data_IF_752019582175
#
_entry.id   IF_752019582175
#
_cell.length_a   1.000
_cell.length_b   1.000
_cell.length_c   1.000
_cell.angle_alpha   90.00
_cell.angle_beta   90.00
_cell.angle_gamma   90.00
#
_symmetry.space_group_name_H-M   'P 1'
#
loop_
_entity.id
_entity.type
_entity.pdbx_description
1 polymer ?
#
# COMPACT_ATOMS: atom_id res chain seq x y z
N UNK A 1 0.20 19.19 -7.78
CA UNK A 1 0.44 17.64 -7.77
C UNK A 1 -0.23 16.73 -6.91
N UNK A 2 -1.21 16.00 -7.23
CA UNK A 2 -1.78 15.38 -6.06
C UNK A 2 -0.69 14.10 -6.11
N UNK A 3 -0.55 13.78 -4.62
CA UNK A 3 -0.12 12.41 -4.24
C UNK A 3 -0.98 11.42 -4.61
N UNK A 4 -0.79 10.99 -5.58
CA UNK A 4 -0.82 9.66 -5.94
C UNK A 4 -0.89 8.38 -4.28
N UNK A 5 -1.73 7.95 -4.48
CA UNK A 5 -1.51 6.82 -3.41
C UNK A 5 -0.38 6.14 -3.55
N UNK A 6 0.79 5.47 -2.72
CA UNK A 6 1.41 4.59 -3.29
C UNK A 6 1.41 3.38 -3.26
N UNK A 7 0.06 2.96 -2.88
CA UNK A 7 -0.32 1.96 -3.37
C UNK A 7 -0.63 1.07 -4.47
N UNK A 8 -1.30 0.44 -4.86
CA UNK A 8 -1.52 -0.10 -5.85
C UNK A 8 -2.89 -0.55 -6.11
N UNK A 9 -3.69 -0.93 -4.69
CA UNK A 9 -5.17 -0.81 -4.41
C UNK A 9 -6.10 0.38 -4.69
N UNK A 10 -6.27 1.52 -3.96
CA UNK A 10 -6.44 2.56 -4.32
C UNK A 10 -6.57 2.90 -5.66
N UNK A 11 -5.65 2.83 -6.70
CA UNK A 11 -5.29 3.41 -8.23
C UNK A 11 -6.30 2.04 -9.26
N UNK A 12 -6.45 0.87 -8.66
CA UNK A 12 -7.26 -0.04 -9.43
C UNK A 12 -8.50 0.22 -9.20
N UNK A 13 -8.99 0.53 -7.77
CA UNK A 13 -10.52 0.98 -7.53
C UNK A 13 -11.14 2.32 -7.69
N UNK A 14 -9.93 3.32 -7.87
CA UNK A 14 -10.09 4.22 -8.96
C UNK A 14 -10.05 4.34 -10.45
N UNK A 15 -9.31 3.12 -11.16
CA UNK A 15 -9.34 3.11 -12.38
C UNK A 15 -11.00 2.19 -12.60
N UNK A 16 -11.46 1.24 -11.89
CA UNK A 16 -12.73 0.99 -12.09
C UNK A 16 -14.14 2.10 -12.16
N UNK A 17 -13.37 2.52 -10.96
CA UNK A 17 -14.45 4.20 -10.90
C UNK A 17 -15.00 5.57 -11.77
N UNK A 18 -13.36 4.82 -12.45
CA UNK A 18 -12.94 6.45 -13.05
C UNK A 18 -13.98 6.57 -14.73
N UNK A 19 -14.33 7.70 -14.42
CA UNK A 19 -15.59 8.26 -15.72
C UNK A 19 -15.24 9.16 -16.69
N UNK A 20 -13.50 9.66 -16.70
CA UNK A 20 -12.95 9.66 -17.95
C UNK A 20 -12.66 9.20 -18.98
N UNK A 21 -12.59 9.63 -20.23
CA UNK A 21 -12.31 9.04 -21.20
C UNK A 21 -10.32 8.74 -21.67
N UNK A 22 -10.09 7.56 -22.08
CA UNK A 22 -8.94 7.55 -22.26
C UNK A 22 -7.88 6.24 -21.17
N UNK A 23 -6.83 6.96 -20.41
CA UNK A 23 -6.17 6.16 -19.72
C UNK A 23 -6.90 6.19 -18.41
N UNK A 24 -6.91 4.98 -17.37
CA UNK A 24 -7.68 4.91 -16.28
C UNK A 24 -7.10 4.16 -15.29
N UNK A 25 -6.43 5.27 -14.07
CA UNK A 25 -7.59 6.29 -13.32
C UNK A 25 -6.93 7.86 -14.15
N UNK A 26 -7.89 8.48 -14.49
CA UNK A 26 -7.55 9.79 -15.00
C UNK A 26 -7.62 10.84 -14.09
N UNK A 27 -7.42 10.76 -13.09
CA UNK A 27 -7.34 11.78 -11.76
C UNK A 27 -8.12 12.87 -11.83
N UNK A 28 -8.97 13.07 -12.87
CA UNK A 28 -9.11 14.82 -13.16
C UNK A 28 -11.10 14.51 -12.98
N UNK A 29 -11.69 13.34 -13.02
CA UNK A 29 -12.92 13.03 -13.14
C UNK A 29 -13.14 13.38 -11.62
N UNK A 30 -14.72 13.69 -11.61
CA UNK A 30 -14.79 13.51 -9.91
C UNK A 30 -15.00 12.48 -8.97
N UNK A 31 -15.17 11.48 -10.26
CA UNK A 31 -14.61 10.20 -8.81
C UNK A 31 -13.36 9.77 -8.34
N UNK A 32 -12.48 10.02 -9.04
CA UNK A 32 -10.99 10.02 -8.82
C UNK A 32 -10.74 11.43 -7.96
N UNK A 33 -11.48 12.29 -7.75
CA UNK A 33 -10.97 12.80 -7.06
C UNK A 33 -11.04 12.85 -5.53
N UNK A 34 -12.36 12.32 -5.36
CA UNK A 34 -13.27 11.84 -4.38
C UNK A 34 -12.59 10.84 -3.91
N UNK A 35 -12.11 9.32 -4.80
CA UNK A 35 -11.08 8.39 -4.19
C UNK A 35 -9.81 8.70 -3.72
N UNK A 36 -9.01 10.17 -4.32
CA UNK A 36 -7.97 10.54 -3.50
C UNK A 36 -8.32 11.11 -2.68
N UNK A 37 -9.43 11.60 -1.84
CA UNK A 37 -9.82 12.39 -1.19
C UNK A 37 -10.19 11.15 -0.11
N UNK A 38 -10.46 10.46 -0.01
CA UNK A 38 -10.80 8.98 0.37
C UNK A 38 -12.59 8.64 0.60
N UNK A 39 -13.13 10.22 -0.23
CA UNK A 39 -14.35 10.27 0.21
C UNK A 39 -15.37 9.81 -0.98
N UNK A 40 -14.86 8.61 -1.64
CA UNK A 40 -15.69 8.12 -2.90
C UNK A 40 -16.71 7.14 -1.84
N UNK A 41 -18.01 7.16 -2.10
CA UNK A 41 -18.95 6.53 -1.24
C UNK A 41 -18.78 4.45 -1.87
N UNK A 42 -18.30 4.35 -2.70
CA UNK A 42 -18.87 3.33 -3.51
C UNK A 42 -17.35 2.62 -3.25
N UNK A 43 -16.52 2.95 -2.89
CA UNK A 43 -15.22 2.53 -2.40
C UNK A 43 -15.23 2.33 -0.74
N UNK A 44 -15.27 0.93 -0.15
CA UNK A 44 -15.36 1.15 0.69
C UNK A 44 -13.89 0.26 1.56
N UNK A 45 -13.47 0.75 2.37
CA UNK A 45 -12.22 0.80 2.98
C UNK A 45 -12.58 -0.45 4.63
N UNK A 46 -12.45 -1.75 4.03
CA UNK A 46 -13.09 -2.48 5.70
C UNK A 46 -11.92 -2.24 6.82
N UNK A 47 -12.36 -1.83 8.01
CA UNK A 47 -11.70 -1.42 8.92
C UNK A 47 -11.94 -2.54 10.46
N UNK A 48 -11.07 -2.77 11.29
CA UNK A 48 -11.60 -3.11 11.98
C UNK A 48 -11.28 -3.28 13.40
N UNK A 49 -11.83 -3.05 14.72
CA UNK A 49 -11.33 -2.87 15.72
C UNK A 49 -10.18 -3.33 16.09
N UNK A 50 -9.61 -4.93 16.20
CA UNK A 50 -8.73 -5.30 16.96
C UNK A 50 -7.55 -5.44 15.69
N UNK A 51 -6.29 -4.86 16.08
CA UNK A 51 -5.51 -4.05 15.56
C UNK A 51 -4.58 -6.03 14.66
N UNK A 52 -4.86 -7.00 14.99
CA UNK A 52 -4.51 -7.76 14.60
C UNK A 52 -5.29 -9.08 13.61
N UNK A 53 -6.24 -8.50 14.31
CA UNK A 53 -7.81 -9.49 13.58
C UNK A 53 -8.97 -8.79 13.06
N UNK A 54 -9.30 -9.70 11.95
CA UNK A 54 -10.36 -9.07 11.06
C UNK A 54 -11.58 -10.17 11.46
N UNK A 55 -12.67 -9.76 12.57
CA UNK A 55 -13.22 -10.55 12.64
C UNK A 55 -14.69 -11.21 11.82
N UNK A 56 -15.36 -12.32 12.31
CA UNK A 56 -16.58 -12.55 11.16
C UNK A 56 -17.70 -11.09 10.99
N UNK A 57 -17.75 -10.56 12.06
CA UNK A 57 -18.89 -9.88 12.40
C UNK A 57 -18.43 -8.59 11.76
N UNK A 58 -16.89 -8.31 11.83
CA UNK A 58 -16.53 -7.07 10.66
C UNK A 58 -16.93 -7.29 8.82
N UNK A 59 -16.68 -8.61 8.36
CA UNK A 59 -16.88 -8.65 7.33
C UNK A 59 -19.18 -8.95 7.09
N UNK A 60 -19.49 -9.28 8.39
CA UNK A 60 -21.11 -9.24 7.93
C UNK A 60 -21.11 -7.88 7.97
N UNK A 61 -21.07 -7.01 8.65
CA UNK A 61 -21.37 -5.77 8.98
C UNK A 61 -20.84 -4.70 7.80
N UNK A 62 -19.80 -4.92 7.44
CA UNK A 62 -19.12 -4.09 6.51
C UNK A 62 -18.90 -4.25 4.83
N UNK A 63 -19.23 -5.89 4.69
CA UNK A 63 -19.54 -6.56 3.15
C UNK A 63 -20.68 -6.84 3.12
N UNK A 64 -21.61 -8.47 3.80
CA UNK A 64 -22.35 -8.71 3.81
C UNK A 64 -23.47 -7.90 4.03
N UNK A 65 -23.98 -7.01 4.63
CA UNK A 65 -25.38 -6.67 4.97
C UNK A 65 -25.18 -5.06 3.75
N UNK A 66 -23.90 -4.40 3.14
CA UNK A 66 -24.07 -3.56 2.60
C UNK A 66 -24.19 -4.16 1.13
N UNK A 67 -23.65 -5.02 0.51
CA UNK A 67 -23.52 -5.50 -0.74
C UNK A 67 -24.56 -5.52 -1.58
N UNK A 68 -25.75 -5.72 -0.20
CA UNK A 68 -27.24 -5.67 -1.27
C UNK A 68 -27.84 -4.52 -1.79
N UNK A 69 -26.88 -3.23 -1.13
CA UNK A 69 -27.24 -1.82 -1.65
C UNK A 69 -26.40 -1.32 -3.16
N UNK A 70 -27.23 -1.34 -3.78
CA UNK A 70 -26.53 -0.57 -5.19
C UNK A 70 -25.80 0.55 -4.69
N UNK A 71 -24.43 0.17 -5.85
CA UNK A 71 -23.65 1.60 -6.18
C UNK A 71 -24.50 2.90 -5.87
N UNK A 72 -23.63 3.84 -5.11
CA UNK A 72 -24.31 5.28 -4.81
C UNK A 72 -24.76 6.03 -6.32
N UNK A 73 -22.84 6.52 -6.92
CA UNK A 73 -22.68 7.22 -8.11
C UNK A 73 -22.16 6.47 -8.92
N UNK A 74 -21.50 5.47 -8.74
CA UNK A 74 -20.80 4.45 -10.18
C UNK A 74 -21.18 3.18 -9.99
N UNK A 75 -20.43 2.75 -11.41
CA UNK A 75 -20.67 1.76 -12.33
C UNK A 75 -20.76 0.15 -10.85
N UNK A 76 -19.42 0.18 -10.21
CA UNK A 76 -18.90 -0.48 -9.45
C UNK A 76 -18.96 -0.02 -7.87
N UNK A 77 -19.11 -1.07 -6.94
CA UNK A 77 -18.97 -1.07 -5.69
C UNK A 77 -17.89 -1.76 -5.03
N UNK A 78 -16.83 -1.23 -4.33
CA UNK A 78 -15.27 -1.70 -4.20
C UNK A 78 -15.22 -1.86 -2.64
N UNK A 79 -15.06 -3.14 -2.75
CA UNK A 79 -14.65 -3.44 -0.70
C UNK A 79 -12.98 -4.01 -1.05
N UNK A 80 -11.88 -2.79 -0.22
CA UNK A 80 -10.99 -3.44 -0.22
C UNK A 80 -10.73 -3.31 1.90
N UNK A 81 -10.23 -4.66 1.74
CA UNK A 81 -10.02 -5.47 2.81
C UNK A 81 -8.22 -5.58 2.97
N UNK A 82 -7.67 -4.35 3.23
CA UNK A 82 -6.41 -4.63 3.66
C UNK A 82 -6.17 -6.09 4.65
N UNK A 83 -4.55 -6.11 4.61
CA UNK A 83 -3.69 -6.89 5.58
C UNK A 83 -4.95 -8.16 5.53
N UNK A 84 -5.26 -8.47 4.64
CA UNK A 84 -6.46 -9.63 4.60
C UNK A 84 -6.36 -10.86 5.30
N UNK A 85 -4.91 -11.45 5.53
CA UNK A 85 -4.37 -12.62 6.22
C UNK A 85 -4.67 -12.45 7.62
N UNK A 86 -4.66 -11.38 7.76
CA UNK A 86 -5.59 -11.17 9.47
C UNK A 86 -6.90 -11.75 9.77
N UNK A 87 -7.95 -12.07 8.43
CA UNK A 87 -9.19 -12.60 8.40
C UNK A 87 -9.17 -14.07 9.67
N UNK A 88 -9.95 -13.91 10.70
CA UNK A 88 -9.79 -15.29 11.21
C UNK A 88 -10.54 -16.14 9.90
N UNK A 89 -10.74 -17.47 10.62
CA UNK A 89 -11.66 -18.42 10.23
C UNK A 89 -13.02 -18.44 9.59
N UNK A 90 -13.58 -17.03 10.79
CA UNK A 90 -15.20 -17.25 10.82
C UNK A 90 -15.51 -15.78 10.00
N UNK A 91 -14.46 -14.90 9.69
CA UNK A 91 -14.35 -14.15 8.65
C UNK A 91 -14.51 -14.59 7.24
N UNK A 92 -13.39 -15.56 7.17
CA UNK A 92 -13.39 -16.20 5.50
C UNK A 92 -14.72 -17.13 4.99
N UNK A 93 -15.09 -17.67 6.43
CA UNK A 93 -16.46 -18.42 6.29
C UNK A 93 -17.80 -17.31 6.04
N UNK A 94 -17.67 -16.53 6.50
CA UNK A 94 -18.78 -14.95 6.33
C UNK A 94 -18.54 -14.61 4.82
N UNK A 95 -17.58 -14.29 4.55
CA UNK A 95 -17.23 -13.91 3.40
C UNK A 95 -17.65 -14.86 1.90
N UNK A 96 -17.66 -16.19 2.33
CA UNK A 96 -18.04 -17.45 1.17
C UNK A 96 -18.96 -17.42 0.33
N UNK A 97 -20.54 -17.17 1.53
CA UNK A 97 -21.46 -16.62 0.35
C UNK A 97 -21.42 -15.95 -0.14
N UNK A 98 -20.94 -14.52 0.10
CA UNK A 98 -21.12 -13.35 -0.81
C UNK A 98 -19.94 -13.54 -2.36
N UNK A 99 -19.06 -14.12 -1.92
CA UNK A 99 -18.28 -14.45 -3.59
C UNK A 99 -18.26 -15.86 -4.20
N UNK A 100 -19.08 -16.31 -3.55
CA UNK A 100 -19.89 -17.46 -4.24
C UNK A 100 -21.17 -16.91 -5.57
N UNK A 101 -21.53 -16.27 -4.88
CA UNK A 101 -22.65 -15.28 -5.61
C UNK A 101 -22.62 -13.83 -5.89
N UNK A 102 -21.42 -13.16 -6.13
CA UNK A 102 -21.79 -11.85 -5.82
C UNK A 102 -22.44 -10.63 -6.89
N UNK A 103 -23.32 -9.74 -6.34
CA UNK A 103 -23.83 -9.16 -7.41
C UNK A 103 -22.97 -8.55 -8.20
N UNK A 104 -23.41 -8.35 -9.89
CA UNK A 104 -22.67 -7.93 -10.38
C UNK A 104 -21.69 -6.55 -11.08
N UNK A 105 -22.59 -5.79 -9.79
CA UNK A 105 -21.86 -4.15 -9.72
C UNK A 105 -20.56 -4.38 -8.26
N UNK A 106 -20.50 -5.73 -8.04
CA UNK A 106 -19.61 -5.48 -6.86
C UNK A 106 -18.27 -6.13 -6.42
N UNK A 107 -17.41 -5.51 -6.33
CA UNK A 107 -15.48 -6.14 -6.03
C UNK A 107 -15.29 -6.52 -5.29
N UNK A 108 -14.39 -7.34 -4.87
CA UNK A 108 -14.20 -7.10 -3.60
C UNK A 108 -12.60 -7.51 -3.55
N UNK A 109 -11.79 -6.83 -3.03
CA UNK A 109 -10.13 -6.64 -3.32
C UNK A 109 -9.80 -7.23 -1.59
N UNK A 110 -9.15 -8.72 -1.47
CA UNK A 110 -8.54 -9.13 -1.02
C UNK A 110 -6.72 -8.56 -0.81
N UNK A 111 -6.12 -8.17 -0.22
CA UNK A 111 -5.08 -7.59 -0.02
C UNK A 111 -4.23 -8.05 1.24
N UNK A 112 -2.90 -9.05 0.47
CA UNK A 112 -2.17 -9.91 1.55
C UNK A 112 -0.67 -10.05 0.88
N UNK A 113 0.06 -10.44 1.78
CA UNK A 113 1.02 -10.60 1.55
C UNK A 113 1.58 -11.88 2.16
N UNK A 114 0.60 -12.84 2.32
CA UNK A 114 1.06 -14.29 2.43
C UNK A 114 -1.00 -14.84 1.74
N UNK A 115 -0.73 -15.41 0.41
CA UNK A 115 -2.49 -15.91 0.24
C UNK A 115 -2.22 -17.54 0.89
N UNK A 116 -1.81 -18.57 1.19
CA UNK A 116 -1.88 -19.14 1.84
C UNK A 116 -2.08 -19.30 3.41
N UNK A 117 -3.07 -17.83 3.78
CA UNK A 117 -3.34 -18.13 5.01
C UNK A 117 -4.72 -17.92 4.73
N UNK A 118 -5.18 -17.91 3.16
CA UNK A 118 -6.50 -18.10 3.16
C UNK A 118 -7.33 -19.85 3.21
N UNK A 119 -8.30 -20.06 3.32
CA UNK A 119 -8.87 -21.26 3.16
C UNK A 119 -9.15 -21.59 1.75
N UNK A 120 -9.13 -22.49 0.85
CA UNK A 120 -8.68 -22.93 -0.03
C UNK A 120 -10.03 -23.22 -1.13
N UNK A 121 -10.98 -23.16 -0.27
CA UNK A 121 -12.32 -22.43 -0.59
C UNK A 121 -12.75 -20.76 -1.00
N UNK A 122 -11.78 -20.21 -0.35
CA UNK A 122 -11.49 -18.35 -0.67
C UNK A 122 -10.53 -18.46 -1.82
N UNK A 123 -9.79 -19.38 -2.09
CA UNK A 123 -8.70 -18.81 -3.30
C UNK A 123 -9.64 -19.64 -4.84
N UNK A 124 -10.24 -20.78 -4.34
CA UNK A 124 -10.84 -20.83 -5.56
C UNK A 124 -11.77 -20.28 -6.14
N UNK A 125 -12.30 -19.28 -5.68
CA UNK A 125 -13.14 -18.19 -5.80
C UNK A 125 -12.71 -17.01 -6.04
N UNK A 126 -11.57 -16.76 -5.77
CA UNK A 126 -11.04 -15.26 -6.54
C UNK A 126 -10.06 -15.34 -7.65
N UNK A 127 -9.76 -14.67 -8.52
CA UNK A 127 -8.84 -14.13 -9.00
C UNK A 127 -7.40 -13.97 -8.49
N UNK A 128 -6.13 -14.86 -8.42
CA UNK A 128 -5.23 -14.19 -7.76
C UNK A 128 -4.20 -13.39 -8.78
N UNK A 129 -4.10 -11.95 -8.48
CA UNK A 129 -2.89 -11.12 -9.01
C UNK A 129 -1.56 -10.99 -8.34
N UNK A 130 -0.73 -11.57 -8.57
CA UNK A 130 0.54 -11.37 -8.07
C UNK A 130 1.32 -10.19 -8.28
N UNK A 131 1.25 -9.22 -7.54
CA UNK A 131 2.04 -8.03 -8.02
C UNK A 131 4.01 -8.19 -7.71
N UNK A 132 4.81 -7.86 -8.91
CA UNK A 132 6.26 -8.31 -8.83
C UNK A 132 6.51 -7.15 -8.75
N UNK A 133 7.57 -7.15 -7.89
CA UNK A 133 8.74 -6.15 -7.27
C UNK A 133 8.97 -5.37 -9.03
N UNK A 134 8.95 -4.01 -8.64
CA UNK A 134 9.89 -2.86 -9.94
C UNK A 134 11.04 -3.05 -9.77
N UNK A 135 11.77 -3.06 -11.13
CA UNK A 135 12.96 -2.84 -11.26
C UNK A 135 14.02 -1.86 -10.81
N UNK A 136 14.99 -1.26 -9.96
CA UNK A 136 15.69 -0.40 -9.35
C UNK A 136 15.82 1.09 -10.52
N UNK A 137 15.90 0.35 -11.99
CA UNK A 137 16.33 1.25 -13.10
C UNK A 137 15.08 2.02 -13.65
N UNK A 138 14.24 1.07 -13.42
CA UNK A 138 12.58 1.72 -13.73
C UNK A 138 12.31 2.80 -12.42
N UNK A 139 12.18 2.45 -11.03
CA UNK A 139 12.05 3.49 -9.76
C UNK A 139 13.01 4.62 -9.99
N UNK A 140 14.38 4.37 -10.09
CA UNK A 140 15.65 5.34 -10.38
C UNK A 140 14.79 6.50 -11.59
N UNK A 141 14.66 5.89 -12.75
CA UNK A 141 13.46 6.55 -13.68
C UNK A 141 12.70 7.49 -13.64
N UNK A 142 11.70 7.01 -12.53
CA UNK A 142 10.48 7.36 -12.40
C UNK A 142 10.86 8.82 -11.42
N UNK A 143 11.46 8.40 -10.64
CA UNK A 143 11.80 9.61 -9.27
C UNK A 143 12.42 10.68 -9.82
N UNK A 144 13.34 10.50 -11.18
CA UNK A 144 14.33 11.51 -11.51
C UNK A 144 13.41 12.60 -12.28
N UNK A 145 12.40 11.64 -13.19
CA UNK A 145 11.47 12.19 -14.10
C UNK A 145 9.88 13.10 -13.61
N UNK A 146 9.44 12.21 -12.55
CA UNK A 146 7.85 12.61 -11.93
C UNK A 146 8.65 13.98 -10.74
N UNK A 147 9.38 13.45 -10.16
CA UNK A 147 9.97 14.31 -8.41
C UNK A 147 11.07 14.98 -8.71
N UNK A 148 11.48 14.89 -10.24
CA UNK A 148 12.84 15.55 -10.19
C UNK A 148 14.08 15.30 -9.18
N UNK A 149 14.14 14.03 -8.63
CA UNK A 149 14.84 14.00 -7.62
C UNK A 149 16.22 13.75 -8.50
N UNK A 150 17.74 14.20 -7.25
CA UNK A 150 18.60 14.49 -8.16
C UNK A 150 19.21 13.09 -8.75
N UNK A 151 20.13 12.04 -9.71
CA UNK A 151 20.50 10.80 -9.69
C UNK A 151 21.04 10.34 -8.50
N UNK A 152 22.22 10.55 -8.05
CA UNK A 152 22.43 10.02 -6.78
C UNK A 152 21.79 9.39 -5.63
N UNK A 153 20.78 10.67 -5.61
CA UNK A 153 19.39 10.03 -4.08
C UNK A 153 18.74 9.45 -5.08
N UNK A 154 18.79 9.34 -6.43
CA UNK A 154 17.03 8.41 -7.19
C UNK A 154 17.96 7.26 -6.87
N UNK A 155 19.25 7.02 -7.13
CA UNK A 155 19.88 5.56 -7.02
C UNK A 155 19.60 5.36 -5.55
N UNK A 156 19.94 5.59 -4.70
CA UNK A 156 19.92 5.45 -3.30
C UNK A 156 18.55 4.76 -2.75
N UNK A 157 17.56 5.88 -3.09
CA UNK A 157 16.27 5.63 -2.91
C UNK A 157 15.83 4.41 -3.46
N UNK A 158 16.10 4.19 -4.39
CA UNK A 158 16.06 2.66 -5.45
C UNK A 158 16.12 1.53 -4.86
N UNK A 159 17.12 2.15 -4.42
CA UNK A 159 18.23 0.67 -4.16
C UNK A 159 17.67 0.36 -2.69
N UNK A 160 17.14 1.24 -2.00
CA UNK A 160 16.67 0.96 -0.33
C UNK A 160 15.40 0.41 -0.43
N UNK A 161 14.11 0.96 -1.70
CA UNK A 161 13.32 0.45 -1.82
C UNK A 161 12.45 -1.15 -2.12
N UNK A 162 13.63 -1.78 -2.51
CA UNK A 162 13.64 -3.07 -2.54
C UNK A 162 12.40 -3.43 -4.01
N UNK A 163 12.55 -2.14 -4.59
CA UNK A 163 11.41 -2.64 -5.71
C UNK A 163 10.07 -2.20 -5.27
N UNK A 164 9.77 -1.49 -4.05
CA UNK A 164 8.29 -0.66 -4.04
C UNK A 164 8.62 0.75 -4.58
N UNK A 165 7.57 0.96 -5.18
CA UNK A 165 7.57 2.38 -5.83
C UNK A 165 7.49 3.37 -4.51
N UNK A 166 6.40 3.15 -3.90
CA UNK A 166 6.04 3.39 -2.97
C UNK A 166 6.95 4.38 -1.79
N UNK A 167 7.33 2.84 -1.46
CA UNK A 167 8.43 3.12 -0.28
C UNK A 167 9.69 3.74 -0.67
N UNK A 168 10.05 3.80 -2.34
CA UNK A 168 11.34 5.00 -3.23
C UNK A 168 10.22 6.51 -3.04
N UNK A 169 9.25 6.64 -3.46
CA UNK A 169 8.67 8.21 -3.36
C UNK A 169 9.17 8.47 -1.90
N UNK A 170 8.62 7.75 -0.67
CA UNK A 170 8.46 8.17 0.63
C UNK A 170 9.88 8.77 1.17
N UNK A 171 10.50 7.38 0.79
CA UNK A 171 12.59 7.56 1.14
C UNK A 171 12.76 9.23 0.43
N UNK A 172 12.58 9.32 -0.99
CA UNK A 172 12.81 10.61 -1.65
C UNK A 172 12.45 11.99 -1.22
N UNK A 173 11.26 12.01 0.03
CA UNK A 173 10.72 13.19 0.32
C UNK A 173 10.72 13.09 1.96
N UNK A 174 11.42 11.76 2.06
CA UNK A 174 11.96 12.11 3.65
C UNK A 174 13.38 13.03 4.01
N UNK A 175 12.98 14.27 5.04
CA UNK A 175 13.78 15.10 5.83
C UNK A 175 15.39 13.78 6.33
N UNK A 176 14.61 13.30 6.88
CA UNK A 176 14.81 12.27 8.21
C UNK A 176 15.66 11.13 7.36
N UNK A 177 15.47 10.53 5.95
CA UNK A 177 16.16 9.56 5.98
C UNK A 177 17.66 10.41 5.11
N UNK A 178 17.58 11.51 4.78
CA UNK A 178 18.39 12.67 4.05
C UNK A 178 19.23 13.01 5.17
N UNK A 179 19.46 13.37 6.41
CA UNK A 179 19.68 13.52 7.72
C UNK A 179 20.34 11.84 7.91
N UNK A 180 19.80 10.86 7.99
CA UNK A 180 20.54 9.53 8.28
C UNK A 180 21.50 9.41 7.28
N UNK A 181 21.33 9.35 5.70
CA UNK A 181 22.31 9.02 5.25
C UNK A 181 23.21 9.76 4.94
N UNK A 182 23.30 11.03 5.48
CA UNK A 182 24.62 12.47 5.57
C UNK A 182 25.25 12.06 6.62
N UNK A 183 24.38 11.03 8.20
CA UNK A 183 25.47 10.81 9.22
C UNK A 183 26.13 9.42 9.13
N UNK A 184 25.46 9.06 8.32
CA UNK A 184 26.20 7.58 8.24
C UNK A 184 27.41 7.67 7.24
N UNK A 185 27.21 8.25 6.19
CA UNK A 185 28.54 8.62 5.19
C UNK A 185 29.32 9.56 6.13
N UNK A 186 29.16 10.46 6.69
CA UNK A 186 30.32 11.44 7.62
C UNK A 186 31.25 10.14 8.61
N UNK A 187 30.19 9.22 8.79
CA UNK A 187 30.75 8.36 9.94
C UNK A 187 31.92 7.27 9.29
N UNK A 188 31.32 6.96 7.94
CA UNK A 188 31.95 6.37 6.81
C UNK A 188 33.09 6.47 6.72
N UNK A 189 33.23 8.03 6.20
CA UNK A 189 34.74 8.98 5.91
C UNK A 189 35.55 8.87 7.11
N UNK A 190 34.94 8.74 8.57
CA UNK A 190 35.88 8.77 9.73
C UNK A 190 35.89 7.54 10.30
N UNK A 191 35.71 6.68 9.48
CA UNK A 191 35.99 5.18 10.19
C UNK A 191 37.47 4.90 10.70
N UNK A 192 38.50 5.29 9.63
CA UNK A 192 40.22 4.91 10.28
C UNK A 192 40.15 5.66 11.48
N UNK A 193 39.63 7.00 11.87
CA UNK A 193 40.53 7.77 13.09
C UNK A 193 39.40 7.35 13.88
N UNK A 194 38.45 6.61 13.87
CA UNK A 194 37.15 6.76 15.33
C UNK A 194 37.21 5.60 16.26
N UNK A 195 37.64 6.12 17.48
CA UNK A 195 37.42 4.85 18.57
C UNK A 195 35.91 4.30 18.84
N UNK A 196 36.39 3.18 19.81
CA UNK A 196 35.40 2.34 19.32
C UNK A 196 34.07 2.90 20.37
N UNK A 197 34.47 3.80 21.39
CA UNK A 197 32.98 4.77 21.94
C UNK A 197 32.24 5.10 21.02
N UNK A 198 33.02 6.17 20.18
CA UNK A 198 32.18 6.71 19.23
C UNK A 198 31.55 6.28 18.36
N UNK A 199 32.13 5.10 17.69
CA UNK A 199 31.48 3.78 16.77
C UNK A 199 30.15 3.62 17.80
N UNK A 200 30.24 2.88 19.00
CA UNK A 200 29.09 2.53 19.36
C UNK A 200 28.18 3.34 19.65
N UNK A 201 28.62 4.83 20.08
CA UNK A 201 27.57 5.46 20.13
C UNK A 201 26.62 6.59 18.77
N UNK A 202 27.60 5.99 17.81
CA UNK A 202 26.91 6.20 16.17
C UNK A 202 25.89 5.07 15.61
N UNK A 203 26.61 3.96 16.28
CA UNK A 203 25.31 2.59 15.74
C UNK A 203 24.32 2.12 17.21
N UNK A 204 24.31 3.14 18.18
CA UNK A 204 23.07 3.06 18.50
C UNK A 204 21.88 4.32 18.00
N UNK A 205 22.54 5.36 17.73
CA UNK A 205 22.09 5.88 17.28
C UNK A 205 21.14 5.74 15.66
N UNK A 206 22.06 5.08 15.01
CA UNK A 206 21.24 4.72 13.67
C UNK A 206 20.32 3.33 14.02
N UNK A 207 20.96 2.51 15.13
CA UNK A 207 19.79 1.58 15.22
C UNK A 207 18.51 2.09 15.95
N UNK A 208 18.40 3.42 16.30
CA UNK A 208 17.33 4.17 16.76
C UNK A 208 15.92 4.43 15.95
N UNK A 209 16.89 4.84 15.02
CA UNK A 209 16.46 5.14 13.82
C UNK A 209 15.73 4.60 13.08
N UNK A 210 16.17 3.24 13.17
CA UNK A 210 15.55 1.87 12.73
C UNK A 210 14.46 1.68 13.19
N UNK A 211 14.25 1.54 14.68
CA UNK A 211 13.27 1.37 15.30
C UNK A 211 11.66 2.08 14.92
N UNK A 212 11.90 3.35 14.30
CA UNK A 212 10.96 4.24 13.77
C UNK A 212 10.82 4.33 11.90
N UNK A 213 11.46 3.95 11.56
CA UNK A 213 11.05 3.30 10.30
C UNK A 213 10.01 1.95 10.34
N UNK A 214 10.57 0.99 10.87
CA UNK A 214 9.97 -0.32 11.26
C UNK A 214 8.08 0.01 11.56
N UNK A 215 7.69 1.47 11.65
CA UNK A 215 6.15 1.75 12.02
C UNK A 215 5.71 2.31 10.83
N UNK A 216 6.63 1.86 9.36
CA UNK A 216 5.78 2.17 7.99
C UNK A 216 5.65 0.81 7.70
N UNK A 217 5.67 0.03 7.74
CA UNK A 217 5.62 -1.47 7.75
C UNK A 217 4.69 -2.30 7.82
#
# INVERSE_FOLDING_TARGET
>A
MVPVSTSPEPAFAMALQCEGEGTRPCLLCRSCKQAVDHNQPDIIYVSHEKPNTIGGDDIRTQINNDIVIKPYSSRYKVYIVDEAEKMNQQAQNALLKTIEEPPAYAVILLLTTNADSFLPTILSRCITLNLKVVKEDVIKSYLMKTYHIPDYQADVCAAFSQGNVGKAIQLASSEEFGELKASVLQLMKRLEDIDLYEMTAAVKQIAEYKLTVNDYF
#
